data_IF_947614050744
#
_entry.id   IF_947614050744
#
_cell.length_a   1.000
_cell.length_b   1.000
_cell.length_c   1.000
_cell.angle_alpha   90.00
_cell.angle_beta   90.00
_cell.angle_gamma   90.00
#
_symmetry.space_group_name_H-M   'P 1'
#
loop_
_entity.id
_entity.type
_entity.pdbx_description
1 polymer ?
#
# COMPACT_ATOMS: atom_id res chain seq x y z
N UNK A 1 -83.26 25.72 -17.47
CA UNK A 1 -82.79 24.05 -17.76
C UNK A 1 -81.20 24.24 -17.62
N UNK A 2 -81.20 23.74 -16.24
CA UNK A 2 -79.67 23.73 -15.43
C UNK A 2 -78.81 22.45 -15.15
N UNK A 3 -78.13 21.78 -15.92
CA UNK A 3 -77.57 20.92 -16.33
C UNK A 3 -76.79 20.60 -14.86
N UNK A 4 -76.60 19.77 -14.21
CA UNK A 4 -76.39 19.56 -12.95
C UNK A 4 -74.53 18.36 -12.89
N UNK A 5 -73.76 19.11 -13.07
CA UNK A 5 -72.10 18.23 -13.61
C UNK A 5 -72.01 17.33 -11.99
N UNK A 6 -71.89 16.58 -11.97
CA UNK A 6 -71.81 15.76 -10.64
C UNK A 6 -69.87 15.06 -10.70
N UNK A 7 -69.52 15.42 -9.95
CA UNK A 7 -67.93 15.59 -9.87
C UNK A 7 -67.41 14.27 -8.67
N UNK A 8 -66.85 13.09 -9.31
CA UNK A 8 -66.37 11.91 -8.98
C UNK A 8 -65.34 11.99 -8.51
N UNK A 9 -64.86 12.14 -7.02
CA UNK A 9 -63.82 12.32 -6.27
C UNK A 9 -63.30 11.14 -6.37
N UNK A 10 -61.81 10.28 -7.14
CA UNK A 10 -61.16 9.16 -7.14
C UNK A 10 -59.82 9.79 -6.14
N UNK A 11 -60.49 8.65 -4.97
CA UNK A 11 -59.42 8.54 -3.81
C UNK A 11 -58.51 7.86 -4.12
N UNK A 12 -57.18 8.25 -4.80
CA UNK A 12 -56.15 7.52 -4.85
C UNK A 12 -55.12 6.97 -3.79
N UNK A 13 -55.09 6.26 -2.75
CA UNK A 13 -54.52 5.68 -1.60
C UNK A 13 -53.22 5.38 -2.49
N UNK A 14 -52.69 6.40 -1.66
CA UNK A 14 -51.17 6.17 -2.57
C UNK A 14 -50.51 4.95 -1.56
N UNK A 15 -50.25 3.47 -1.72
CA UNK A 15 -49.66 2.56 -1.16
C UNK A 15 -48.09 3.51 -0.90
N UNK A 16 -47.53 3.61 0.25
CA UNK A 16 -46.25 4.09 0.15
C UNK A 16 -45.81 2.77 0.76
N UNK A 17 -45.22 2.36 -0.58
CA UNK A 17 -44.40 0.95 0.09
C UNK A 17 -42.69 1.56 0.43
N UNK A 18 -42.65 1.27 2.13
CA UNK A 18 -40.99 1.64 2.43
C UNK A 18 -40.45 0.70 2.05
N UNK A 19 -39.68 0.78 0.99
CA UNK A 19 -38.34 0.22 0.45
C UNK A 19 -37.68 0.26 1.47
N UNK A 20 -37.32 -0.97 2.32
CA UNK A 20 -36.36 -1.31 3.25
C UNK A 20 -35.23 -1.14 2.60
N UNK A 21 -34.17 -0.06 3.07
CA UNK A 21 -33.05 0.18 2.77
C UNK A 21 -32.19 -1.65 3.01
N UNK A 22 -31.64 -1.89 2.04
CA UNK A 22 -30.82 -2.97 2.60
C UNK A 22 -29.88 -2.55 3.57
N UNK A 23 -30.06 -3.02 4.38
CA UNK A 23 -28.73 -2.96 5.92
C UNK A 23 -27.86 -3.22 5.23
N UNK A 24 -26.86 -1.94 5.16
CA UNK A 24 -25.79 -1.87 4.60
C UNK A 24 -24.74 -2.66 5.50
N UNK A 25 -24.51 -3.83 5.69
CA UNK A 25 -23.35 -4.63 6.01
C UNK A 25 -21.79 -3.66 6.57
N UNK A 26 -21.73 -3.47 7.92
CA UNK A 26 -20.63 -2.33 8.05
C UNK A 26 -19.58 -2.73 7.67
N UNK A 27 -19.46 -3.88 7.36
CA UNK A 27 -18.18 -4.92 7.16
C UNK A 27 -17.86 -4.72 5.41
N UNK A 28 -18.54 -4.64 4.64
CA UNK A 28 -18.41 -4.33 3.20
C UNK A 28 -17.49 -3.20 3.10
N UNK A 29 -16.34 -3.79 3.32
CA UNK A 29 -14.60 -2.69 3.31
C UNK A 29 -14.40 -2.80 1.03
N UNK A 30 -14.18 -2.01 0.74
CA UNK A 30 -13.85 -2.54 -0.28
C UNK A 30 -12.39 -3.05 -0.56
N UNK A 31 -11.65 -4.45 -0.93
CA UNK A 31 -10.44 -4.52 -0.95
C UNK A 31 -9.64 -4.50 -2.18
N UNK A 32 -8.43 -3.83 -2.61
CA UNK A 32 -7.64 -3.60 -3.55
C UNK A 32 -6.31 -4.16 -3.10
N UNK A 33 -6.49 -5.47 -3.47
CA UNK A 33 -4.36 -5.86 -3.82
C UNK A 33 -3.45 -4.78 -4.76
N UNK A 34 -2.80 -4.45 -4.83
CA UNK A 34 -1.44 -3.57 -5.30
C UNK A 34 -0.17 -4.25 -5.69
N UNK A 35 0.31 -4.95 -6.37
CA UNK A 35 1.69 -5.21 -6.88
C UNK A 35 2.74 -4.92 -7.00
N UNK A 36 4.27 -4.77 -6.62
CA UNK A 36 5.01 -4.45 -7.74
C UNK A 36 6.11 -5.64 -7.13
N UNK A 37 7.26 -5.36 -8.46
CA UNK A 37 8.40 -6.39 -8.12
C UNK A 37 9.71 -5.41 -8.21
N UNK A 38 10.60 -5.55 -7.04
CA UNK A 38 11.32 -5.10 -6.81
C UNK A 38 12.28 -5.08 -7.96
N UNK A 39 12.40 -5.94 -8.88
CA UNK A 39 13.92 -6.26 -10.01
C UNK A 39 13.19 -5.38 -11.35
N UNK A 40 11.85 -5.20 -11.52
CA UNK A 40 10.95 -4.70 -12.84
C UNK A 40 10.40 -3.83 -12.89
N UNK A 41 9.94 -3.43 -11.73
CA UNK A 41 8.90 -2.26 -11.65
C UNK A 41 9.29 -1.01 -11.03
N UNK A 42 10.42 -0.94 -10.37
CA UNK A 42 10.76 0.02 -9.45
C UNK A 42 11.88 0.88 -11.18
N UNK A 43 11.10 2.30 -10.72
CA UNK A 43 11.47 3.27 -11.52
C UNK A 43 12.84 4.15 -11.27
N UNK A 44 12.75 4.87 -10.17
CA UNK A 44 13.67 5.13 -9.35
C UNK A 44 14.05 5.18 -8.12
N UNK A 45 15.20 4.89 -7.47
CA UNK A 45 15.38 4.97 -5.95
C UNK A 45 16.47 6.43 -5.43
N UNK A 46 15.97 6.70 -4.55
CA UNK A 46 17.62 7.29 -3.78
C UNK A 46 17.40 6.59 -2.33
N UNK A 47 18.59 6.65 -1.87
CA UNK A 47 18.83 5.93 -0.39
C UNK A 47 19.68 7.01 0.18
N UNK A 48 19.67 7.75 1.24
CA UNK A 48 20.76 8.22 1.99
C UNK A 48 21.35 6.44 2.61
N UNK A 49 22.17 6.82 3.24
CA UNK A 49 23.08 5.96 3.81
C UNK A 49 22.52 4.79 4.95
N UNK A 50 21.30 5.32 5.01
CA UNK A 50 20.58 4.28 5.87
C UNK A 50 20.69 3.02 5.57
N UNK A 51 20.39 2.51 4.36
CA UNK A 51 20.66 0.92 4.27
C UNK A 51 22.29 0.57 3.61
N UNK A 52 22.95 0.41 4.08
CA UNK A 52 24.27 -0.49 3.25
C UNK A 52 23.93 -1.83 2.49
N UNK A 53 22.56 -2.36 2.51
CA UNK A 53 22.25 -4.00 2.08
C UNK A 53 21.60 -3.71 1.35
N UNK A 54 21.25 -2.65 0.55
CA UNK A 54 19.84 -2.27 -0.47
C UNK A 54 20.31 -2.04 -1.62
N UNK A 55 21.17 -2.49 -2.20
CA UNK A 55 21.48 -2.35 -3.54
C UNK A 55 20.55 -2.64 -4.81
N UNK A 56 19.94 -1.98 -4.94
CA UNK A 56 19.15 -1.84 -6.33
C UNK A 56 19.71 -2.00 -7.37
N UNK A 57 19.00 -3.08 -8.56
CA UNK A 57 19.71 -3.79 -9.83
C UNK A 57 19.93 -2.08 -10.64
N UNK A 58 21.58 -2.09 -11.16
CA UNK A 58 22.20 -0.78 -11.74
C UNK A 58 22.12 0.00 -12.87
N UNK A 59 20.48 -0.53 -13.19
CA UNK A 59 19.24 0.22 -14.13
C UNK A 59 18.65 1.07 -13.50
N UNK A 60 18.75 1.20 -12.38
CA UNK A 60 17.65 2.08 -11.93
C UNK A 60 18.38 3.55 -11.60
N UNK A 61 18.21 4.55 -11.91
CA UNK A 61 18.55 5.98 -11.53
C UNK A 61 18.97 6.04 -10.21
N UNK A 62 19.53 5.76 -9.42
CA UNK A 62 20.30 6.19 -8.16
C UNK A 62 20.10 8.11 -8.08
N UNK A 63 19.46 9.21 -7.21
CA UNK A 63 19.48 10.35 -6.72
C UNK A 63 20.34 10.23 -6.00
N UNK A 64 21.78 10.75 -6.48
CA UNK A 64 22.35 10.49 -5.60
C UNK A 64 22.79 12.23 -5.14
N UNK A 65 22.93 12.58 -3.74
CA UNK A 65 23.52 13.95 -2.94
C UNK A 65 22.61 14.23 -2.64
N UNK A 66 21.78 13.81 -1.94
CA UNK A 66 20.70 14.26 -1.30
C UNK A 66 21.46 14.33 0.30
N UNK A 67 21.14 15.55 1.25
CA UNK A 67 21.95 15.39 2.58
C UNK A 67 21.06 14.83 3.61
N UNK A 68 20.01 14.10 3.35
CA UNK A 68 19.41 13.53 4.46
C UNK A 68 20.03 12.38 4.60
N UNK A 69 20.38 11.31 5.41
CA UNK A 69 20.95 10.09 5.31
C UNK A 69 20.50 9.22 6.00
N UNK A 70 19.02 9.49 6.40
CA UNK A 70 18.53 8.34 6.91
C UNK A 70 17.17 8.00 6.17
N UNK A 71 17.04 8.83 5.02
CA UNK A 71 15.59 8.67 4.11
C UNK A 71 15.91 7.42 2.95
N UNK A 72 15.05 7.13 2.51
CA UNK A 72 14.59 6.13 1.59
C UNK A 72 13.76 6.79 0.73
N UNK A 73 13.75 6.87 -0.98
CA UNK A 73 12.55 7.09 -1.73
C UNK A 73 12.75 6.35 -2.57
N UNK A 74 11.57 5.72 -2.88
CA UNK A 74 11.36 4.99 -4.37
C UNK A 74 10.15 5.47 -4.96
N UNK A 75 10.32 5.16 -6.13
CA UNK A 75 8.83 4.92 -7.27
C UNK A 75 8.97 3.89 -7.58
N UNK A 76 7.39 3.56 -8.08
CA UNK A 76 7.42 2.01 -8.49
C UNK A 76 5.96 1.98 -9.45
N UNK A 77 6.26 1.34 -10.42
CA UNK A 77 4.66 1.08 -11.02
C UNK A 77 3.95 0.13 -10.61
N UNK A 78 2.85 0.30 -10.42
CA UNK A 78 1.95 -0.31 -10.19
C UNK A 78 0.90 -1.64 -10.76
N UNK A 79 0.87 -2.63 -10.19
CA UNK A 79 -0.02 -4.10 -11.01
C UNK A 79 -1.17 -4.23 -10.36
N UNK A 80 -1.91 -4.93 -10.68
CA UNK A 80 -2.90 -5.14 -10.35
C UNK A 80 -2.94 -6.99 -10.05
N UNK A 81 -3.87 -7.61 -9.57
CA UNK A 81 -3.87 -9.06 -9.80
C UNK A 81 -3.08 -9.70 -10.75
N UNK A 82 -3.68 -9.47 -11.81
CA UNK A 82 -3.60 -10.07 -13.26
C UNK A 82 -2.20 -9.40 -14.47
N UNK A 83 -1.14 -8.73 -13.28
CA UNK A 83 0.29 -8.48 -13.35
C UNK A 83 0.14 -7.07 -14.27
N UNK A 84 -1.33 -6.52 -14.78
CA UNK A 84 -1.61 -5.26 -15.40
C UNK A 84 -0.79 -3.92 -14.71
N UNK A 85 -0.24 -2.94 -15.58
CA UNK A 85 -0.31 -1.67 -15.10
C UNK A 85 -1.22 -1.09 -14.47
N UNK A 86 -1.46 -0.47 -13.41
CA UNK A 86 -3.03 0.49 -13.18
C UNK A 86 -2.21 1.82 -12.34
N UNK A 87 -1.00 1.93 -12.19
CA UNK A 87 -0.70 3.15 -11.60
C UNK A 87 0.44 3.18 -10.97
N UNK A 88 1.05 3.85 -10.33
CA UNK A 88 2.39 4.37 -9.98
C UNK A 88 2.63 4.45 -8.76
N UNK A 89 3.15 4.31 -7.68
CA UNK A 89 3.05 4.71 -5.95
C UNK A 89 4.65 5.43 -6.17
N UNK A 90 4.86 6.31 -4.79
CA UNK A 90 5.83 6.71 -4.24
C UNK A 90 5.66 6.19 -3.03
N UNK A 91 7.19 6.32 -2.29
CA UNK A 91 7.49 5.58 -0.77
C UNK A 91 8.32 7.08 -0.50
N UNK A 92 7.77 6.80 1.22
CA UNK A 92 9.52 7.58 1.43
C UNK A 92 9.30 7.02 2.45
N UNK A 93 10.25 6.43 3.00
CA UNK A 93 10.92 6.07 4.66
C UNK A 93 12.05 7.05 5.40
N UNK A 94 11.79 6.91 6.79
CA UNK A 94 12.32 7.57 7.51
C UNK A 94 12.76 6.84 8.46
N UNK A 95 14.28 6.38 8.53
CA UNK A 95 14.66 5.51 9.26
C UNK A 95 15.33 6.53 10.51
N UNK A 96 15.25 5.73 12.07
CA UNK A 96 15.66 6.10 13.03
C UNK A 96 17.29 6.34 12.95
N UNK A 97 18.10 7.49 13.28
CA UNK A 97 19.67 7.76 13.41
C UNK A 97 20.05 6.58 14.52
N UNK A 98 19.53 6.35 15.21
CA UNK A 98 19.97 5.10 16.81
C UNK A 98 18.64 4.02 17.02
N UNK A 99 18.93 3.01 17.23
CA UNK A 99 18.08 1.90 17.68
C UNK A 99 18.23 1.32 18.68
N UNK A 100 18.19 1.44 20.06
CA UNK A 100 18.00 0.99 21.71
C UNK A 100 18.40 -0.25 21.41
N UNK A 101 19.73 -1.01 21.83
CA UNK A 101 19.75 -2.54 22.32
C UNK A 101 18.51 -3.04 22.49
N UNK A 102 18.35 -4.05 21.98
CA UNK A 102 17.56 -4.92 22.03
C UNK A 102 15.90 -4.55 21.42
N UNK A 103 15.64 -3.76 20.61
CA UNK A 103 14.61 -3.25 20.53
C UNK A 103 14.91 -3.10 18.90
N UNK A 104 13.56 -3.73 18.29
CA UNK A 104 13.67 -4.00 17.09
C UNK A 104 13.63 -3.00 16.22
N UNK A 105 14.21 -2.54 15.23
CA UNK A 105 14.37 -1.38 14.21
C UNK A 105 12.98 -1.63 13.54
N UNK A 106 12.02 -0.31 13.98
CA UNK A 106 11.03 0.19 12.90
C UNK A 106 11.52 1.31 12.42
N UNK A 107 10.58 1.89 11.80
CA UNK A 107 10.67 3.15 10.68
C UNK A 107 9.39 3.77 10.23
N UNK A 108 8.97 4.94 10.17
CA UNK A 108 8.25 5.65 9.75
C UNK A 108 8.13 5.68 7.82
N UNK A 109 6.96 5.26 7.56
CA UNK A 109 6.75 5.29 6.13
C UNK A 109 5.40 5.71 5.33
N UNK A 110 5.73 6.52 4.59
CA UNK A 110 4.11 7.23 3.61
C UNK A 110 4.66 6.72 2.17
N UNK A 111 3.17 6.27 1.44
CA UNK A 111 2.88 5.99 0.33
C UNK A 111 2.07 6.99 -0.16
N UNK A 112 2.51 7.36 -1.68
CA UNK A 112 1.31 8.15 -2.17
C UNK A 112 1.09 7.01 -3.22
N UNK A 113 0.33 6.60 -4.19
CA UNK A 113 -0.63 5.86 -4.90
C UNK A 113 -1.75 6.33 -5.97
N UNK A 114 -0.80 6.40 -7.11
CA UNK A 114 -1.68 7.26 -8.37
C UNK A 114 -2.21 5.92 -9.37
N UNK A 115 -3.72 6.00 -9.29
CA UNK A 115 -4.08 4.70 -10.14
C UNK A 115 -4.61 5.39 -11.07
N UNK A 116 -4.38 4.85 -12.75
CA UNK A 116 -4.74 5.44 -13.95
C UNK A 116 -6.28 5.92 -13.92
N UNK A 117 -7.07 6.82 -14.24
CA UNK A 117 -8.36 7.12 -14.36
C UNK A 117 -8.84 6.76 -12.78
N UNK A 118 -8.74 6.70 -11.91
CA UNK A 118 -9.21 6.58 -10.36
C UNK A 118 -8.90 7.63 -9.40
N UNK A 119 -7.93 8.29 -9.54
CA UNK A 119 -7.56 9.25 -8.42
C UNK A 119 -6.09 8.41 -7.46
N UNK A 120 -5.97 9.32 -6.03
CA UNK A 120 -4.88 8.94 -6.02
C UNK A 120 -5.25 8.61 -3.94
N UNK A 121 -3.89 7.76 -3.60
CA UNK A 121 -4.95 7.13 -1.98
C UNK A 121 -3.00 8.01 -1.66
N UNK A 122 -3.78 8.18 -0.60
CA UNK A 122 -2.07 8.74 0.90
C UNK A 122 -2.26 7.48 1.88
N UNK A 123 -1.14 6.70 2.16
CA UNK A 123 -1.28 5.91 3.11
C UNK A 123 -0.29 6.03 4.25
N UNK A 124 -0.15 5.63 5.24
CA UNK A 124 0.68 5.61 6.16
C UNK A 124 1.46 4.21 7.04
N UNK A 125 2.40 4.23 7.15
CA UNK A 125 2.36 2.60 8.35
C UNK A 125 3.86 3.05 8.86
N UNK A 126 4.39 2.59 10.25
CA UNK A 126 5.59 1.92 10.81
C UNK A 126 5.69 0.65 10.34
N UNK A 127 7.09 0.17 9.65
CA UNK A 127 7.83 -1.25 9.12
C UNK A 127 8.03 -1.77 10.43
N UNK A 128 9.05 -2.37 10.42
CA UNK A 128 9.93 -3.09 11.27
C UNK A 128 10.66 -4.26 10.22
N UNK A 129 12.00 -4.08 10.76
CA UNK A 129 12.98 -4.91 10.19
C UNK A 129 13.01 -6.25 10.65
N UNK A 130 12.82 -7.50 9.63
CA UNK A 130 12.99 -8.78 9.51
C UNK A 130 13.96 -9.12 10.38
N UNK A 131 14.06 -9.67 11.36
CA UNK A 131 15.55 -10.03 11.68
C UNK A 131 16.17 -11.23 10.35
N UNK A 132 15.23 -11.74 9.93
CA UNK A 132 15.89 -13.50 9.30
C UNK A 132 15.99 -12.88 8.11
N UNK A 133 15.41 -11.85 7.21
CA UNK A 133 15.95 -11.26 6.14
C UNK A 133 17.17 -10.46 6.20
N UNK A 134 17.22 -9.87 7.21
CA UNK A 134 18.80 -9.46 7.71
C UNK A 134 19.98 -11.06 7.30
N UNK A 135 19.42 -12.04 8.33
CA UNK A 135 20.49 -13.13 8.31
C UNK A 135 20.24 -13.45 6.81
N UNK A 136 19.38 -13.40 6.01
CA UNK A 136 19.76 -13.80 4.64
C UNK A 136 20.72 -13.35 4.07
N UNK A 137 20.20 -11.52 3.81
CA UNK A 137 21.44 -10.67 3.32
C UNK A 137 22.79 -10.55 3.65
N UNK A 138 23.26 -10.54 4.75
CA UNK A 138 24.51 -11.07 5.45
C UNK A 138 25.20 -12.34 5.16
N UNK A 139 23.88 -13.35 5.34
CA UNK A 139 24.46 -14.88 4.73
C UNK A 139 25.14 -15.06 3.40
N UNK A 140 24.20 -14.29 2.17
CA UNK A 140 24.77 -14.18 1.03
C UNK A 140 26.02 -13.60 0.86
N UNK A 141 25.82 -11.90 1.21
CA UNK A 141 27.27 -11.50 1.14
C UNK A 141 28.40 -12.20 1.85
N UNK A 142 28.69 -12.48 3.09
CA UNK A 142 29.15 -13.32 3.31
C UNK A 142 29.80 -14.26 2.98
N UNK A 143 29.16 -15.36 2.30
CA UNK A 143 29.09 -16.76 1.49
C UNK A 143 29.94 -16.30 0.13
N UNK A 144 29.18 -14.97 -0.62
CA UNK A 144 29.83 -14.58 -1.97
C UNK A 144 28.71 -16.21 -2.85
N UNK A 145 27.69 -16.06 -1.78
CA UNK A 145 26.63 -16.82 -2.66
C UNK A 145 24.83 -16.34 -2.89
N UNK A 146 24.45 -16.42 -4.12
CA UNK A 146 23.27 -16.20 -4.25
C UNK A 146 22.26 -16.75 -3.14
N UNK A 147 21.26 -16.30 -2.56
CA UNK A 147 19.69 -17.13 -1.74
C UNK A 147 19.00 -16.59 -2.98
N UNK A 148 18.55 -17.86 -2.72
CA UNK A 148 16.92 -18.17 -3.59
C UNK A 148 16.28 -18.55 -3.03
N UNK A 149 14.80 -18.47 -2.90
CA UNK A 149 14.00 -19.06 -1.68
C UNK A 149 12.59 -18.34 -2.58
N UNK A 150 11.33 -18.26 -1.54
CA UNK A 150 10.36 -18.11 -1.30
C UNK A 150 9.44 -17.73 0.12
N UNK A 151 9.89 -16.72 1.03
CA UNK A 151 9.70 -16.37 1.85
C UNK A 151 8.50 -15.06 2.12
N UNK A 152 7.41 -15.17 2.65
CA UNK A 152 6.58 -14.03 2.60
C UNK A 152 6.33 -13.95 3.78
N UNK A 153 6.04 -12.52 3.92
CA UNK A 153 6.17 -11.58 5.49
C UNK A 153 5.37 -10.11 5.52
N UNK A 154 4.72 -10.08 6.37
CA UNK A 154 4.18 -8.37 6.50
C UNK A 154 5.38 -7.72 6.66
N UNK A 155 5.80 -6.46 5.89
CA UNK A 155 6.78 -5.47 6.71
C UNK A 155 5.82 -4.10 7.62
N UNK A 156 4.54 -4.24 7.17
CA UNK A 156 3.88 -3.37 8.54
C UNK A 156 3.71 -3.88 9.60
N UNK A 157 4.05 -2.86 10.78
CA UNK A 157 4.04 -3.34 12.28
C UNK A 157 3.22 -2.59 12.90
N UNK A 158 2.70 -0.89 12.46
CA UNK A 158 1.65 -0.21 13.23
C UNK A 158 1.21 0.59 11.59
N UNK A 159 0.91 2.04 12.36
CA UNK A 159 0.27 1.94 13.87
C UNK A 159 -1.24 1.57 14.21
N UNK A 160 -1.92 0.90 13.59
CA UNK A 160 -3.27 0.09 13.72
C UNK A 160 -2.84 -1.39 14.60
N UNK A 161 -3.52 -1.61 15.51
CA UNK A 161 -3.66 -2.67 16.16
C UNK A 161 -3.81 -4.19 14.93
N UNK A 162 -2.97 -5.12 15.14
CA UNK A 162 -3.12 -6.30 13.94
C UNK A 162 -2.08 -6.08 12.93
N UNK A 163 -1.07 -5.25 13.39
CA UNK A 163 -0.24 -5.24 12.19
C UNK A 163 -0.52 -4.68 11.20
N UNK A 164 -1.53 -2.94 11.15
CA UNK A 164 -1.91 -2.41 10.21
C UNK A 164 -1.68 -1.21 9.94
N UNK A 165 -0.97 -0.32 8.72
CA UNK A 165 -0.95 0.53 8.25
C UNK A 165 -2.35 1.68 8.25
N UNK A 166 -2.09 2.72 7.86
CA UNK A 166 -3.46 3.77 7.73
C UNK A 166 -3.77 4.35 6.74
N UNK A 167 -4.64 4.12 5.85
CA UNK A 167 -4.98 4.76 4.37
C UNK A 167 -5.67 6.48 5.25
N UNK A 168 -4.89 7.04 4.87
CA UNK A 168 -5.42 8.47 5.16
C UNK A 168 -6.13 9.35 5.13
N UNK A 169 -6.79 9.43 3.11
CA UNK A 169 -7.63 9.40 2.59
C UNK A 169 -6.76 9.11 1.03
N UNK A 170 -7.62 10.35 0.14
CA UNK A 170 -7.08 10.40 -1.17
C UNK A 170 -7.90 11.21 -2.22
N UNK A 171 -8.25 10.98 -3.50
CA UNK A 171 -8.70 12.43 -4.23
C UNK A 171 -9.02 11.26 -5.48
N UNK A 172 -9.86 12.24 -6.00
CA UNK A 172 -11.22 11.28 -6.91
C UNK A 172 -11.69 10.48 -6.78
N UNK A 173 -11.86 8.92 -7.25
CA UNK A 173 -12.67 8.13 -6.63
C UNK A 173 -12.52 7.80 -4.86
N UNK A 174 -10.97 7.97 -4.74
CA UNK A 174 -10.92 7.65 -3.64
C UNK A 174 -11.13 8.95 -2.50
N UNK A 175 -11.65 10.27 -2.75
CA UNK A 175 -12.13 11.19 -2.13
C UNK A 175 -12.75 11.22 -0.39
N UNK A 176 -11.69 11.64 0.41
CA UNK A 176 -12.46 10.98 1.48
C UNK A 176 -12.24 9.50 2.32
N UNK A 177 -11.82 8.74 1.31
CA UNK A 177 -11.43 7.31 1.73
C UNK A 177 -10.73 7.11 3.35
N UNK A 178 -10.73 6.09 3.63
CA UNK A 178 -10.12 6.36 5.06
C UNK A 178 -9.97 4.57 5.15
N UNK A 179 -9.17 3.83 6.24
CA UNK A 179 -9.34 2.58 6.02
C UNK A 179 -8.07 1.78 6.84
N UNK A 180 -7.57 0.66 6.71
CA UNK A 180 -6.17 0.22 6.79
C UNK A 180 -5.76 -1.03 5.51
N UNK A 181 -4.11 -0.85 5.66
CA UNK A 181 -3.55 -1.55 4.64
C UNK A 181 -2.36 -2.79 5.62
N UNK A 182 -2.11 -3.10 4.52
CA UNK A 182 -0.67 -3.96 5.12
C UNK A 182 0.11 -4.30 3.93
N UNK A 183 1.63 -3.82 4.01
CA UNK A 183 2.54 -3.89 2.78
C UNK A 183 3.09 -5.35 3.19
N UNK A 184 2.82 -6.33 2.17
CA UNK A 184 3.54 -8.15 2.30
C UNK A 184 4.73 -8.44 1.47
N UNK A 185 5.69 -8.53 1.80
CA UNK A 185 6.81 -8.53 0.58
C UNK A 185 7.00 -10.23 0.95
N UNK A 186 7.37 -10.44 -0.21
CA UNK A 186 7.62 -12.20 -0.32
C UNK A 186 9.02 -12.14 -1.12
N UNK A 187 10.37 -12.62 -0.66
CA UNK A 187 11.35 -12.27 -0.92
C UNK A 187 11.86 -13.58 -1.87
N UNK A 188 12.50 -13.57 -2.69
CA UNK A 188 12.88 -14.48 -3.96
C UNK A 188 14.27 -14.68 -4.39
N UNK A 189 14.93 -13.21 -4.12
CA UNK A 189 16.26 -13.88 -4.72
C UNK A 189 17.01 -12.55 -3.75
N UNK A 190 18.15 -12.24 -3.19
CA UNK A 190 18.92 -11.76 -2.87
C UNK A 190 20.94 -12.30 -3.21
N UNK A 191 21.47 -11.22 -3.90
CA UNK A 191 22.65 -11.70 -4.49
C UNK A 191 23.97 -11.14 -3.79
N UNK A 192 25.15 -11.74 -3.48
CA UNK A 192 26.21 -11.10 -2.36
C UNK A 192 26.54 -9.76 -3.29
N UNK A 193 25.98 -8.88 -4.38
CA UNK A 193 26.48 -7.74 -4.98
C UNK A 193 24.93 -6.78 -4.35
N UNK A 194 24.35 -7.26 -3.51
CA UNK A 194 23.05 -6.79 -2.56
C UNK A 194 22.02 -6.89 -3.41
N UNK A 195 21.89 -7.30 -4.95
CA UNK A 195 20.28 -6.75 -5.51
C UNK A 195 19.49 -7.73 -5.13
N UNK A 196 18.70 -6.91 -4.72
CA UNK A 196 16.77 -7.45 -4.15
C UNK A 196 15.64 -7.81 -5.13
N UNK A 197 15.62 -9.39 -5.09
CA UNK A 197 14.15 -9.29 -6.02
C UNK A 197 13.08 -9.78 -5.20
N UNK A 198 11.75 -9.32 -5.35
CA UNK A 198 10.93 -9.26 -4.01
C UNK A 198 9.63 -8.94 -4.86
N UNK A 199 8.66 -9.24 -4.20
CA UNK A 199 7.51 -8.62 -5.06
C UNK A 199 6.75 -8.28 -3.79
N UNK A 200 6.03 -6.95 -3.78
CA UNK A 200 5.51 -6.17 -2.85
C UNK A 200 4.18 -6.28 -3.25
N UNK A 201 3.20 -6.49 -2.17
CA UNK A 201 1.96 -6.51 -1.97
C UNK A 201 1.22 -5.25 -1.24
N UNK A 202 0.74 -4.18 -1.60
CA UNK A 202 -0.39 -3.29 -0.91
C UNK A 202 -1.75 -3.52 -0.77
N UNK A 203 -1.97 -4.78 0.11
CA UNK A 203 -3.13 -5.27 0.66
C UNK A 203 -3.99 -4.18 1.31
N UNK A 204 -4.99 -3.09 0.39
CA UNK A 204 -5.91 -2.00 1.20
C UNK A 204 -7.04 -2.58 1.57
N UNK A 205 -7.86 -2.03 2.90
CA UNK A 205 -9.24 -2.56 2.82
C UNK A 205 -10.08 -1.21 3.10
N UNK A 206 -10.62 -0.42 2.02
CA UNK A 206 -11.33 0.74 2.25
C UNK A 206 -12.28 0.86 2.87
N UNK A 207 -12.98 1.89 4.19
CA UNK A 207 -14.26 2.01 4.48
C UNK A 207 -15.15 2.63 3.49
N UNK A 208 -15.95 2.39 2.90
CA UNK A 208 -16.76 3.04 1.99
C UNK A 208 -17.67 3.97 2.91
N UNK A 209 -17.33 5.16 2.43
CA UNK A 209 -18.11 6.78 2.77
C UNK A 209 -19.85 6.42 3.01
N UNK A 210 -20.42 6.73 4.27
CA UNK A 210 -21.38 6.72 4.79
C UNK A 210 -22.36 7.82 3.88
#
# INVERSE_FOLDING_TARGET
MIRAMTVLLFWLGSCCLAHADPQSDPDRGHKLSLFFDTSTDILSLSHGHAIPLAVFPDRIPTLDGLPIDTMLALTSILRNSEGIPVGVASELEEFPKAVPENTPMTWDTSWTLMLKGRGSLYLYQQEIMILDDVKIFSGAIASGQTWEGDITHPTTYGPLPGRYGLIKGGTGEFEGASGRFQEIVTLQKFTPEGFLHAQVELRLELVEKQ
#
